data_IF_998618562897
#
_entry.id   IF_998618562897
#
_cell.length_a   1.000
_cell.length_b   1.000
_cell.length_c   1.000
_cell.angle_alpha   90.00
_cell.angle_beta   90.00
_cell.angle_gamma   90.00
#
_symmetry.space_group_name_H-M   'P 1'
#
loop_
_entity.id
_entity.type
_entity.pdbx_description
1 polymer ?
#
# COMPACT_ATOMS: atom_id res chain seq x y z
N UNK A 1 -7.22 -10.48 10.12
CA UNK A 1 -6.58 -9.76 10.73
C UNK A 1 -5.94 -8.35 9.68
N UNK A 2 -5.94 -6.94 9.95
CA UNK A 2 -5.26 -6.34 9.00
C UNK A 2 -4.17 -6.22 10.10
N UNK A 3 -2.70 -6.24 9.17
CA UNK A 3 -1.64 -5.73 9.68
C UNK A 3 -1.50 -4.03 9.52
N UNK A 4 -1.22 -3.35 10.40
CA UNK A 4 -0.77 -1.66 10.19
C UNK A 4 0.59 -1.29 10.11
N UNK A 5 1.28 -0.29 9.88
CA UNK A 5 2.33 -0.01 9.73
C UNK A 5 2.76 0.70 11.17
N UNK A 6 1.75 0.87 11.97
CA UNK A 6 2.15 1.26 13.54
C UNK A 6 2.74 -0.10 14.26
N UNK A 7 1.84 -1.19 13.81
CA UNK A 7 1.84 -2.78 14.77
C UNK A 7 3.29 -3.10 14.20
N UNK A 8 4.06 -2.90 12.85
CA UNK A 8 4.93 -3.27 12.34
C UNK A 8 6.13 -2.09 13.58
N UNK A 9 5.67 -0.77 12.99
CA UNK A 9 6.78 -0.35 14.06
C UNK A 9 7.18 -0.91 15.40
N UNK A 10 5.77 -0.76 16.18
CA UNK A 10 5.96 -1.44 17.70
C UNK A 10 6.68 -2.71 18.08
N UNK A 11 7.12 -3.59 16.66
CA UNK A 11 7.65 -4.64 16.70
C UNK A 11 9.26 -4.15 16.44
N UNK A 12 9.28 -3.04 16.14
CA UNK A 12 11.09 -2.69 15.48
C UNK A 12 11.23 -2.31 16.76
N UNK A 13 10.49 -1.22 17.65
CA UNK A 13 10.59 -0.63 19.29
C UNK A 13 11.07 -1.80 19.93
N UNK A 14 10.62 -3.15 20.20
CA UNK A 14 10.24 -4.04 20.86
C UNK A 14 11.97 -4.53 20.53
N UNK A 15 12.10 -4.47 19.38
CA UNK A 15 13.81 -5.14 18.99
C UNK A 15 14.75 -4.72 19.56
N UNK A 16 14.68 -3.49 19.09
CA UNK A 16 15.61 -2.45 19.46
C UNK A 16 15.83 -2.66 21.15
N UNK A 17 14.78 -2.53 21.66
CA UNK A 17 14.80 -2.19 22.97
C UNK A 17 15.43 -3.87 23.68
N UNK A 18 15.18 -5.20 23.15
CA UNK A 18 15.92 -6.43 23.86
C UNK A 18 17.11 -6.46 22.84
N UNK A 19 17.53 -5.52 21.94
CA UNK A 19 18.81 -5.44 21.36
C UNK A 19 19.44 -4.96 22.03
N UNK A 20 19.30 -3.78 22.84
CA UNK A 20 20.24 -2.85 23.81
C UNK A 20 20.43 -3.35 25.43
N UNK A 21 19.34 -4.29 25.32
CA UNK A 21 19.07 -5.16 26.86
C UNK A 21 20.69 -6.04 26.02
N UNK A 22 20.51 -7.03 25.16
CA UNK A 22 21.75 -8.27 25.12
C UNK A 22 22.57 -7.56 25.28
N UNK A 23 23.23 -6.29 24.24
CA UNK A 23 24.35 -5.82 24.30
C UNK A 23 25.09 -5.19 25.48
N UNK A 24 23.85 -4.20 26.15
CA UNK A 24 24.66 -4.10 27.90
C UNK A 24 25.08 -5.50 28.42
N UNK A 25 24.35 -6.39 28.53
CA UNK A 25 24.68 -7.62 28.78
C UNK A 25 26.30 -8.06 28.77
N UNK A 26 26.71 -7.84 27.50
CA UNK A 26 27.66 -8.35 27.09
C UNK A 26 28.96 -7.27 26.99
N UNK A 27 28.50 -6.03 27.06
CA UNK A 27 29.27 -4.82 27.49
C UNK A 27 29.18 -4.74 28.97
N UNK A 28 29.42 -5.09 29.71
CA UNK A 28 29.13 -4.97 30.92
C UNK A 28 30.30 -5.90 31.20
N UNK A 29 30.84 -7.08 30.72
CA UNK A 29 31.95 -7.76 30.97
C UNK A 29 33.16 -7.20 30.73
N UNK A 30 34.00 -7.19 31.90
CA UNK A 30 35.97 -7.01 30.78
C UNK A 30 35.88 -7.77 30.01
N UNK A 31 37.32 -6.79 29.62
CA UNK A 31 37.16 -6.97 28.04
C UNK A 31 38.49 -8.51 28.10
N UNK A 32 38.73 -9.23 29.04
CA UNK A 32 39.59 -10.03 29.42
C UNK A 32 38.57 -11.62 29.95
N UNK A 33 37.79 -11.26 30.18
CA UNK A 33 36.71 -12.35 31.25
C UNK A 33 36.63 -13.25 29.77
N UNK A 34 36.69 -14.53 30.85
CA UNK A 34 36.48 -15.66 30.05
C UNK A 34 34.65 -16.10 29.99
N UNK A 35 33.89 -15.27 30.22
CA UNK A 35 32.47 -15.38 30.26
C UNK A 35 31.79 -14.75 29.03
N UNK A 36 32.58 -13.88 28.60
CA UNK A 36 32.27 -13.44 27.21
C UNK A 36 32.19 -14.56 26.07
N UNK A 37 33.30 -15.29 26.41
CA UNK A 37 32.75 -16.31 25.04
C UNK A 37 31.65 -17.10 25.31
N UNK A 38 31.35 -17.13 26.37
CA UNK A 38 29.98 -17.77 26.88
C UNK A 38 28.97 -17.04 26.64
N UNK A 39 28.95 -15.66 26.35
CA UNK A 39 27.97 -14.59 25.88
C UNK A 39 27.50 -14.52 24.43
N UNK A 40 28.86 -14.61 23.61
CA UNK A 40 29.16 -14.23 22.32
C UNK A 40 28.12 -14.73 21.50
N UNK A 41 26.67 -16.10 22.03
CA UNK A 41 25.60 -15.77 20.67
C UNK A 41 24.69 -15.19 21.45
N UNK A 42 24.82 -14.79 22.62
CA UNK A 42 23.54 -13.34 23.33
C UNK A 42 23.73 -12.24 22.50
N UNK A 43 25.43 -11.73 22.25
CA UNK A 43 25.80 -10.78 21.72
C UNK A 43 25.40 -10.91 20.20
N UNK A 44 25.52 -12.06 19.26
CA UNK A 44 25.04 -12.20 17.83
C UNK A 44 23.82 -12.22 17.94
N UNK A 45 22.94 -12.80 19.06
CA UNK A 45 21.75 -12.46 19.09
C UNK A 45 20.83 -10.61 18.88
N UNK A 46 21.63 -9.89 19.72
CA UNK A 46 21.58 -8.68 19.89
C UNK A 46 21.98 -8.13 18.51
N UNK A 47 22.86 -8.44 17.73
CA UNK A 47 23.29 -7.92 16.16
C UNK A 47 21.72 -8.67 15.13
N UNK A 48 21.51 -9.63 15.06
CA UNK A 48 20.88 -9.97 14.88
C UNK A 48 18.44 -9.28 15.10
N UNK A 49 18.68 -8.92 16.28
CA UNK A 49 17.34 -8.15 16.56
C UNK A 49 17.86 -6.71 16.08
N UNK A 50 18.64 -6.10 15.97
CA UNK A 50 18.85 -4.95 15.03
C UNK A 50 18.13 -4.75 13.79
N UNK A 51 19.38 -6.01 12.88
CA UNK A 51 18.77 -6.05 11.60
C UNK A 51 17.54 -6.57 11.56
N UNK A 52 16.83 -7.12 12.50
CA UNK A 52 15.16 -7.52 12.38
C UNK A 52 14.20 -6.28 12.60
N UNK A 53 14.48 -5.31 13.77
CA UNK A 53 14.41 -4.09 13.67
C UNK A 53 14.02 -2.73 12.48
N UNK A 54 15.67 -2.82 11.68
CA UNK A 54 15.75 -2.46 10.34
C UNK A 54 15.23 -2.94 9.56
N UNK A 55 15.01 -4.08 9.09
CA UNK A 55 13.97 -4.57 8.26
C UNK A 55 11.95 -4.52 8.76
N UNK A 56 12.37 -4.65 10.00
CA UNK A 56 10.39 -4.39 10.21
C UNK A 56 10.04 -2.72 10.26
N UNK A 57 10.81 -1.72 10.30
CA UNK A 57 10.60 -0.09 9.58
C UNK A 57 10.94 -0.22 8.09
N UNK A 58 11.42 -1.19 7.69
CA UNK A 58 11.33 -0.61 5.99
C UNK A 58 9.90 -1.10 5.66
N UNK A 59 9.55 -2.37 5.98
CA UNK A 59 8.70 -3.24 5.85
C UNK A 59 7.23 -2.26 6.12
N UNK A 60 6.94 -1.36 7.45
CA UNK A 60 6.65 -0.48 7.78
C UNK A 60 5.89 0.57 7.13
N UNK A 61 7.24 1.39 6.20
CA UNK A 61 7.27 2.00 5.48
C UNK A 61 6.78 1.45 4.04
N UNK A 62 6.77 0.40 3.13
CA UNK A 62 6.69 -0.33 2.39
C UNK A 62 4.90 -0.55 2.47
N UNK A 63 4.56 -1.22 3.44
CA UNK A 63 3.00 -1.39 3.81
C UNK A 63 2.38 -0.16 3.71
N UNK A 64 2.99 1.43 4.58
CA UNK A 64 2.01 2.64 4.08
C UNK A 64 2.27 3.39 2.88
N UNK A 65 3.27 3.35 1.80
CA UNK A 65 3.46 3.47 0.89
C UNK A 65 1.99 2.90 0.03
N UNK A 66 2.31 1.54 -0.22
CA UNK A 66 0.85 0.45 -0.91
C UNK A 66 -0.38 1.09 -0.41
N UNK A 67 -0.48 1.59 0.82
CA UNK A 67 -2.26 1.86 1.23
C UNK A 67 -2.12 3.30 0.80
N UNK A 68 -1.44 4.07 0.75
CA UNK A 68 -1.66 5.46 0.27
C UNK A 68 -1.37 5.30 -0.94
N UNK A 69 -1.16 4.34 -1.88
CA UNK A 69 -1.13 4.04 -3.39
C UNK A 69 -2.51 3.47 -3.81
N UNK A 70 -2.55 2.91 -2.97
CA UNK A 70 -4.40 1.78 -3.20
C UNK A 70 -5.77 3.02 -2.73
N UNK A 71 -5.43 3.56 -2.09
CA UNK A 71 -6.14 4.88 -1.76
C UNK A 71 -6.33 5.73 -2.78
N UNK A 72 -4.97 6.41 -3.06
CA UNK A 72 -5.21 7.11 -4.39
C UNK A 72 -5.37 6.76 -5.17
N UNK A 73 -5.29 5.63 -5.85
CA UNK A 73 -5.83 4.67 -7.28
C UNK A 73 -7.26 3.71 -7.32
N UNK A 74 -7.62 4.25 -8.28
CA UNK A 74 -9.38 3.73 -8.53
C UNK A 74 -9.52 2.10 -7.95
N UNK A 75 -8.64 1.60 -8.48
CA UNK A 75 -8.32 0.29 -8.03
C UNK A 75 -9.65 -1.17 -8.54
N UNK A 76 -10.64 -0.22 -8.92
CA UNK A 76 -11.50 -0.95 -10.14
C UNK A 76 -10.68 -2.42 -10.91
N UNK A 77 -11.30 -3.47 -10.98
CA UNK A 77 -10.43 -4.74 -11.61
C UNK A 77 -10.85 -4.68 -13.40
N UNK A 78 -11.08 -3.36 -13.98
CA UNK A 78 -11.33 -3.03 -15.46
C UNK A 78 -10.50 -1.36 -15.10
N UNK A 79 -9.71 -1.50 -16.19
CA UNK A 79 -9.54 -0.15 -17.04
C UNK A 79 -10.53 0.72 -18.01
N UNK A 80 -10.66 2.28 -17.68
CA UNK A 80 -11.70 2.85 -18.56
C UNK A 80 -10.57 3.71 -19.20
N UNK A 81 -11.62 4.56 -20.22
CA UNK A 81 -11.66 5.85 -20.69
C UNK A 81 -11.47 6.59 -19.62
N UNK A 82 -10.34 8.05 -19.04
CA UNK A 82 -10.35 8.63 -18.34
C UNK A 82 -11.57 9.67 -18.29
N UNK A 83 -11.53 10.12 -19.48
CA UNK A 83 -13.00 11.19 -20.06
C UNK A 83 -14.29 10.41 -20.30
N UNK A 84 -13.97 9.39 -20.77
CA UNK A 84 -15.48 8.84 -21.49
C UNK A 84 -15.03 7.58 -21.09
N UNK A 85 -14.99 6.98 -19.68
CA UNK A 85 -15.56 5.70 -18.75
C UNK A 85 -15.44 4.26 -19.63
N UNK A 86 -16.27 3.48 -19.45
CA UNK A 86 -16.12 2.28 -20.06
C UNK A 86 -16.39 2.11 -21.38
N UNK A 87 -15.75 3.17 -22.24
CA UNK A 87 -15.53 2.86 -23.81
C UNK A 87 -14.49 2.15 -24.34
N UNK A 88 -13.58 1.31 -23.79
CA UNK A 88 -12.40 0.61 -24.09
C UNK A 88 -12.76 -0.35 -25.15
N UNK A 89 -12.24 -0.37 -26.53
CA UNK A 89 -12.17 -2.32 -26.65
C UNK A 89 -10.82 -2.68 -26.58
N UNK A 90 -10.43 -3.71 -27.04
CA UNK A 90 -9.29 -4.13 -26.78
C UNK A 90 -8.90 -4.97 -28.25
N UNK A 91 -8.28 -4.94 -28.68
CA UNK A 91 -7.42 -5.58 -29.93
C UNK A 91 -5.97 -6.15 -29.96
N UNK A 92 -5.40 -7.40 -30.43
CA UNK A 92 -4.12 -7.57 -29.96
C UNK A 92 -3.58 -6.51 -28.74
N UNK A 93 -3.75 -6.87 -27.69
CA UNK A 93 -3.25 -6.29 -26.33
C UNK A 93 -3.00 -4.73 -26.63
N UNK A 94 -3.82 -3.69 -27.38
CA UNK A 94 -4.18 -2.71 -27.55
C UNK A 94 -5.41 -2.62 -27.19
N UNK A 95 -5.31 -1.14 -26.40
CA UNK A 95 -6.60 -0.89 -26.09
C UNK A 95 -6.52 0.44 -27.12
N UNK A 96 -7.94 1.06 -27.30
CA UNK A 96 -8.59 2.06 -27.95
C UNK A 96 -9.76 2.74 -26.82
N UNK A 97 -9.78 3.96 -26.86
CA UNK A 97 -11.30 4.73 -26.59
C UNK A 97 -12.05 4.49 -27.97
N UNK A 98 -13.73 4.34 -27.86
CA UNK A 98 -13.80 4.04 -28.92
C UNK A 98 -14.58 5.35 -29.44
N UNK A 99 -14.56 6.73 -28.34
CA UNK A 99 -15.27 7.98 -28.01
C UNK A 99 -14.12 8.26 -28.86
N UNK A 100 -12.81 8.89 -27.98
CA UNK A 100 -12.00 10.35 -28.29
C UNK A 100 -10.68 9.44 -29.31
N UNK A 101 -10.84 7.92 -28.97
CA UNK A 101 -9.81 7.21 -30.38
C UNK A 101 -8.36 6.99 -29.53
N UNK A 102 -7.97 7.97 -28.28
CA UNK A 102 -6.75 7.52 -27.29
C UNK A 102 -6.33 5.50 -27.10
N UNK A 103 -5.43 5.55 -27.40
CA UNK A 103 -4.66 4.25 -27.43
C UNK A 103 -4.06 3.99 -26.32
N UNK A 104 -3.78 2.58 -25.65
CA UNK A 104 -2.93 2.28 -24.90
C UNK A 104 -1.64 1.01 -25.36
N UNK A 105 -0.79 1.18 -25.92
CA UNK A 105 0.04 -0.26 -26.17
C UNK A 105 0.21 -1.59 -25.25
N UNK A 106 -1.11 -1.57 -24.26
CA UNK A 106 -1.59 -2.54 -23.56
C UNK A 106 -2.90 -2.73 -23.06
N UNK A 107 -3.19 -3.67 -23.35
CA UNK A 107 -5.12 -4.33 -22.73
C UNK A 107 -5.30 -3.65 -21.02
N UNK A 108 -5.18 -2.26 -21.54
CA UNK A 108 -5.73 -1.58 -20.50
C UNK A 108 -7.20 -1.97 -19.47
N UNK A 109 -7.96 -2.51 -20.83
CA UNK A 109 -9.72 -2.84 -20.19
C UNK A 109 -9.22 -4.21 -19.48
N UNK A 110 -8.77 -5.37 -19.71
CA UNK A 110 -8.19 -6.51 -18.69
C UNK A 110 -7.43 -6.12 -17.43
N UNK A 111 -6.92 -4.78 -17.42
CA UNK A 111 -5.69 -4.25 -16.40
C UNK A 111 -6.95 -3.89 -15.11
N UNK A 112 -6.29 -4.06 -14.13
CA UNK A 112 -6.91 -3.00 -13.03
C UNK A 112 -6.44 -1.69 -13.21
N UNK A 113 -7.89 -0.84 -12.96
CA UNK A 113 -7.63 0.95 -13.09
C UNK A 113 -6.50 1.32 -12.53
N UNK A 114 -5.62 2.24 -12.57
CA UNK A 114 -4.41 3.07 -12.39
C UNK A 114 -4.82 4.58 -11.93
N UNK A 115 -5.86 4.58 -12.35
CA UNK A 115 -6.34 5.98 -12.58
C UNK A 115 -6.56 6.75 -11.15
N UNK A 116 -6.20 8.04 -11.00
CA UNK A 116 -6.49 8.78 -9.60
C UNK A 116 -8.02 8.73 -8.96
N UNK A 117 -7.95 8.07 -8.08
CA UNK A 117 -9.01 8.70 -6.81
C UNK A 117 -9.52 9.94 -7.19
N UNK A 118 -10.68 10.37 -7.87
CA UNK A 118 -11.43 11.72 -7.50
C UNK A 118 -12.33 12.23 -6.89
N UNK A 119 -13.37 10.54 -6.80
CA UNK A 119 -14.95 10.42 -6.18
C UNK A 119 -14.75 9.54 -5.08
N UNK A 120 -15.72 10.03 -4.05
CA UNK A 120 -16.57 8.92 -2.79
C UNK A 120 -17.53 8.67 -3.81
N UNK A 121 -18.08 7.55 -3.24
CA UNK A 121 -19.30 7.05 -3.97
C UNK A 121 -19.94 6.60 -3.14
N UNK A 122 -21.15 6.90 -2.48
CA UNK A 122 -22.26 6.07 -1.44
C UNK A 122 -23.09 5.50 -2.05
N UNK A 123 -23.55 4.36 -1.90
CA UNK A 123 -24.62 3.61 -2.76
C UNK A 123 -25.73 3.78 -2.01
N UNK A 124 -26.76 3.19 -2.42
CA UNK A 124 -28.01 3.37 -1.51
C UNK A 124 -28.21 3.05 -0.26
N UNK A 125 -27.35 1.84 -0.05
CA UNK A 125 -27.18 0.82 1.61
C UNK A 125 -25.90 1.56 2.03
N UNK A 126 -25.42 2.22 1.85
CA UNK A 126 -24.36 3.51 2.62
C UNK A 126 -23.22 2.63 2.24
N UNK A 127 -22.75 1.51 1.61
CA UNK A 127 -21.46 1.55 0.75
C UNK A 127 -20.64 2.72 0.18
N UNK A 128 -19.61 2.17 1.03
CA UNK A 128 -18.77 3.90 -0.10
C UNK A 128 -17.56 2.93 -1.12
N UNK A 129 -17.29 3.65 -1.88
CA UNK A 129 -16.34 2.89 -2.88
C UNK A 129 -15.46 4.72 -3.09
N UNK A 130 -14.51 4.18 -3.83
CA UNK A 130 -13.52 5.19 -4.13
C UNK A 130 -13.11 5.13 -5.65
N UNK A 131 -13.78 6.08 -7.08
CA UNK A 131 -13.46 5.82 -7.86
C UNK A 131 -12.86 7.08 -8.64
N UNK A 132 -11.98 6.73 -9.55
CA UNK A 132 -11.59 7.98 -10.70
C UNK A 132 -12.75 8.78 -11.60
N UNK A 133 -12.47 9.47 -12.02
CA UNK A 133 -13.56 10.26 -13.42
C UNK A 133 -14.07 9.28 -14.60
N UNK A 134 -12.91 8.49 -14.82
CA UNK A 134 -13.89 7.68 -16.09
C UNK A 134 -14.49 6.96 -15.16
N UNK A 135 -14.63 6.32 -14.20
CA UNK A 135 -15.62 4.71 -13.53
C UNK A 135 -16.57 5.73 -12.77
N UNK A 136 -16.77 6.86 -12.52
CA UNK A 136 -17.74 7.49 -11.93
C UNK A 136 -18.81 7.64 -12.92
N UNK A 137 -18.71 8.25 -14.14
CA UNK A 137 -19.33 7.99 -15.37
C UNK A 137 -20.54 6.71 -15.53
N UNK A 138 -19.28 5.48 -15.28
CA UNK A 138 -20.34 4.31 -15.33
C UNK A 138 -21.42 4.11 -14.16
N UNK A 139 -20.78 4.68 -12.94
CA UNK A 139 -21.78 4.38 -11.65
C UNK A 139 -22.58 5.33 -11.98
N UNK A 140 -22.69 6.33 -12.20
CA UNK A 140 -24.16 7.87 -11.72
C UNK A 140 -24.95 7.28 -13.18
N UNK A 141 -24.59 6.51 -14.44
CA UNK A 141 -25.50 5.37 -14.85
C UNK A 141 -26.04 4.32 -14.78
N UNK A 142 -25.43 3.49 -13.47
CA UNK A 142 -25.94 2.37 -13.49
C UNK A 142 -26.47 2.21 -11.68
N UNK A 143 -26.12 3.15 -10.68
CA UNK A 143 -25.84 3.31 -9.25
C UNK A 143 -27.62 4.16 -8.75
N UNK A 144 -28.68 3.93 -9.18
CA UNK A 144 -30.03 4.61 -8.95
C UNK A 144 -29.94 5.01 -7.38
N UNK A 145 -29.98 6.41 -6.69
CA UNK A 145 -30.12 6.60 -5.48
C UNK A 145 -28.84 6.79 -5.00
N UNK A 146 -27.28 6.88 -5.36
CA UNK A 146 -26.27 6.76 -4.66
C UNK A 146 -25.67 8.55 -4.72
N UNK A 147 -24.90 9.05 -3.71
CA UNK A 147 -24.54 9.93 -3.86
C UNK A 147 -23.12 9.99 -4.34
N UNK A 148 -22.85 11.06 -5.12
CA UNK A 148 -21.16 11.13 -5.79
C UNK A 148 -20.66 12.49 -4.74
N UNK A 149 -19.71 12.57 -3.75
CA UNK A 149 -18.89 13.02 -3.63
C UNK A 149 -17.09 13.27 -4.22
N UNK A 150 -17.15 14.78 -4.88
CA UNK A 150 -16.04 14.77 -5.55
C UNK A 150 -14.78 15.36 -4.60
N UNK A 151 -13.07 14.55 -4.43
CA UNK A 151 -12.77 14.75 -3.65
C UNK A 151 -11.36 15.59 -3.84
N UNK A 152 -11.77 16.47 -3.39
CA UNK A 152 -10.45 17.76 -3.01
C UNK A 152 -8.83 17.07 -3.79
N UNK A 153 -7.98 16.89 -4.91
CA UNK A 153 -6.88 17.22 -4.92
C UNK A 153 -5.91 17.53 -3.86
N UNK A 154 -5.67 16.35 -3.37
CA UNK A 154 -4.24 16.53 -2.39
C UNK A 154 -3.61 17.34 -2.62
N UNK A 155 -3.49 18.97 -2.18
CA UNK A 155 -2.35 19.60 -2.68
C UNK A 155 -0.91 19.49 -2.04
#
# INVERSE_FOLDING_TARGET
MNITPAQLRDLADRADALQAEARALYAGLPVDSPERAHLQAAHHAAEWLKRAGEDLLRAAGDLAQYRALAESTCGFPWGVCPEHGNTLSSMANVSTCRVCRRTWDYDRRGQKCGEPVTWKVTDRVGTESLMCDGHVLGARAAMQGATFMRLDAAT
#
